data_IF_343776626193
#
_entry.id   IF_343776626193
#
_cell.length_a   1.000
_cell.length_b   1.000
_cell.length_c   1.000
_cell.angle_alpha   90.00
_cell.angle_beta   90.00
_cell.angle_gamma   90.00
#
_symmetry.space_group_name_H-M   'P 1'
#
loop_
_entity.id
_entity.type
_entity.pdbx_description
1 polymer ?
#
# COMPACT_ATOMS: atom_id res chain seq x y z
N UNK A 1 0.02 -42.65 0.11
CA UNK A 1 0.06 -41.83 -0.56
C UNK A 1 1.31 -41.22 -1.13
N UNK A 2 0.54 -41.09 -2.80
CA UNK A 2 1.56 -40.57 -3.89
C UNK A 2 2.41 -39.40 -3.54
N UNK A 3 3.67 -39.14 -4.08
CA UNK A 3 4.52 -38.07 -3.83
C UNK A 3 3.52 -36.35 -4.89
N UNK A 4 2.81 -36.91 -5.73
CA UNK A 4 1.71 -35.49 -6.04
C UNK A 4 0.63 -35.44 -5.46
N UNK A 5 0.36 -35.94 -4.52
CA UNK A 5 -0.88 -35.68 -3.36
C UNK A 5 -0.02 -34.83 -1.93
N UNK A 6 0.85 -35.55 -1.87
CA UNK A 6 1.97 -34.75 -0.33
C UNK A 6 2.36 -33.21 -1.50
N UNK A 7 2.31 -33.56 -2.02
CA UNK A 7 2.81 -31.58 -3.12
C UNK A 7 1.59 -30.72 -2.53
N UNK A 8 0.62 -31.34 -3.43
CA UNK A 8 -0.35 -30.26 -3.16
C UNK A 8 -0.91 -30.17 -1.94
N UNK A 9 -1.01 -30.58 -0.60
CA UNK A 9 -0.61 -30.28 0.58
C UNK A 9 -0.05 -29.52 1.32
N UNK A 10 1.28 -29.64 0.99
CA UNK A 10 2.23 -28.87 1.50
C UNK A 10 1.86 -27.46 0.26
N UNK A 11 2.03 -27.62 -0.94
CA UNK A 11 1.56 -26.26 -1.15
C UNK A 11 0.27 -25.30 -1.03
N UNK A 12 -0.89 -26.39 -0.81
CA UNK A 12 -2.55 -25.42 -0.07
C UNK A 12 -1.98 -25.23 1.30
N UNK A 13 -1.17 -25.98 2.06
CA UNK A 13 -0.94 -25.39 3.56
C UNK A 13 0.06 -24.43 3.41
N UNK A 14 0.71 -24.07 2.57
CA UNK A 14 1.82 -22.70 2.60
C UNK A 14 1.09 -21.51 1.92
N UNK A 15 0.40 -21.90 0.82
CA UNK A 15 -0.41 -21.13 0.35
C UNK A 15 -1.51 -20.31 1.81
N UNK A 16 -2.25 -20.94 2.00
CA UNK A 16 -3.21 -20.66 3.49
C UNK A 16 -2.60 -20.13 4.78
N UNK A 17 -1.15 -20.38 5.16
CA UNK A 17 -0.46 -19.21 6.03
C UNK A 17 -0.01 -18.23 4.74
N UNK A 18 0.74 -18.20 3.84
CA UNK A 18 0.94 -16.77 3.57
C UNK A 18 -0.30 -16.12 3.30
N UNK A 19 -1.50 -16.45 3.37
CA UNK A 19 -2.52 -15.58 3.14
C UNK A 19 -2.73 -14.87 4.34
N UNK A 20 -2.76 -15.94 5.68
CA UNK A 20 -3.28 -15.23 7.24
C UNK A 20 -1.71 -14.16 7.22
N UNK A 21 -0.26 -14.38 6.70
CA UNK A 21 0.29 -13.71 7.04
C UNK A 21 -0.25 -12.11 6.31
N UNK A 22 -0.15 -11.90 5.29
CA UNK A 22 -0.42 -11.08 4.30
C UNK A 22 -2.20 -10.10 4.37
N UNK A 23 -2.83 -10.86 4.76
CA UNK A 23 -4.25 -9.85 5.19
C UNK A 23 -3.63 -8.68 6.12
N UNK A 24 -2.95 -9.01 7.56
CA UNK A 24 -2.89 -8.25 7.90
C UNK A 24 -2.37 -7.11 7.64
N UNK A 25 -0.97 -6.99 6.98
CA UNK A 25 0.00 -6.58 6.29
C UNK A 25 -0.76 -4.87 6.15
N UNK A 26 -1.85 -4.46 5.68
CA UNK A 26 -2.47 -3.38 5.15
C UNK A 26 -3.25 -2.32 6.65
N UNK A 27 -3.47 -3.36 7.81
CA UNK A 27 -4.03 -2.52 8.80
C UNK A 27 -2.99 -2.55 9.50
N UNK A 28 -1.90 -3.11 9.36
CA UNK A 28 -0.33 -2.65 10.77
C UNK A 28 0.04 -1.36 9.59
N UNK A 29 0.75 -2.19 8.20
CA UNK A 29 0.76 -0.73 7.42
C UNK A 29 0.26 0.80 7.98
N UNK A 30 -0.97 1.06 7.43
CA UNK A 30 -2.02 2.16 8.03
C UNK A 30 -1.75 2.34 9.21
N UNK A 31 -1.47 1.57 10.48
CA UNK A 31 -1.42 2.27 11.21
C UNK A 31 0.14 3.08 11.68
N UNK A 32 1.05 1.95 11.39
CA UNK A 32 2.76 2.72 11.11
C UNK A 32 2.36 3.59 10.23
N UNK A 33 2.17 3.98 9.19
CA UNK A 33 2.17 5.08 8.56
C UNK A 33 1.57 6.26 9.26
N UNK A 34 0.65 6.49 9.47
CA UNK A 34 -0.09 7.14 9.99
C UNK A 34 0.67 7.88 11.63
N UNK A 35 1.53 6.37 12.22
CA UNK A 35 1.93 6.81 13.19
C UNK A 35 3.04 7.91 13.24
N UNK A 36 3.92 7.55 11.95
CA UNK A 36 5.04 8.20 11.76
C UNK A 36 4.81 9.11 10.81
N UNK A 37 3.23 9.75 10.09
CA UNK A 37 3.15 10.92 10.15
C UNK A 37 2.66 11.63 11.08
N UNK A 38 2.14 11.79 11.52
CA UNK A 38 1.94 12.01 13.24
C UNK A 38 2.98 12.80 14.01
N UNK A 39 3.88 11.83 14.18
CA UNK A 39 4.96 11.62 14.77
C UNK A 39 6.04 12.60 13.98
N UNK A 40 6.26 12.69 12.95
CA UNK A 40 6.67 13.93 12.40
C UNK A 40 6.57 15.59 12.54
N UNK A 41 4.82 15.68 11.55
CA UNK A 41 3.97 16.29 12.78
C UNK A 41 4.75 17.22 13.85
N UNK A 42 4.31 16.39 14.90
CA UNK A 42 4.30 16.69 16.52
C UNK A 42 5.99 17.42 16.61
N UNK A 43 7.12 16.38 15.84
CA UNK A 43 8.46 17.12 16.15
C UNK A 43 8.58 18.05 15.30
N UNK A 44 8.42 18.31 13.96
CA UNK A 44 8.73 19.25 12.96
C UNK A 44 7.46 20.51 13.02
N UNK A 45 6.60 20.38 14.11
CA UNK A 45 5.62 21.32 13.92
C UNK A 45 4.55 21.70 12.70
N UNK A 46 3.15 21.88 13.08
CA UNK A 46 2.04 21.23 11.99
C UNK A 46 2.22 22.00 11.09
N UNK A 47 2.76 23.67 10.35
CA UNK A 47 3.05 23.48 9.00
C UNK A 47 4.30 22.65 8.42
N UNK A 48 5.43 22.62 8.95
CA UNK A 48 6.59 22.21 8.02
C UNK A 48 6.23 20.51 8.47
N UNK A 49 5.97 19.90 9.34
CA UNK A 49 5.34 18.46 9.35
C UNK A 49 4.63 18.43 8.21
N UNK A 50 3.30 19.07 8.40
CA UNK A 50 2.27 18.58 7.25
C UNK A 50 2.77 18.57 6.20
N UNK A 51 3.89 19.61 5.24
CA UNK A 51 3.94 20.06 3.82
C UNK A 51 5.29 18.31 3.89
N UNK A 52 5.62 18.17 4.94
CA UNK A 52 6.91 17.16 4.42
C UNK A 52 5.95 15.91 4.24
N UNK A 53 5.10 15.41 5.44
CA UNK A 53 4.77 13.89 4.86
C UNK A 53 3.51 14.38 3.83
N UNK A 54 3.04 15.35 3.94
CA UNK A 54 1.86 15.60 2.19
C UNK A 54 3.27 15.46 1.09
N UNK A 55 4.52 15.63 1.10
CA UNK A 55 5.10 15.06 -0.23
C UNK A 55 5.80 13.79 0.15
N UNK A 56 5.81 13.52 1.22
CA UNK A 56 6.10 12.11 1.39
C UNK A 56 5.22 10.88 0.34
N UNK A 57 3.61 11.31 1.05
CA UNK A 57 2.16 10.60 0.23
C UNK A 57 2.16 10.89 -1.41
N UNK A 58 2.89 11.65 -1.91
CA UNK A 58 3.00 11.87 -3.60
C UNK A 58 2.77 10.93 -4.18
N UNK A 59 4.23 9.72 -3.82
CA UNK A 59 3.75 8.72 -5.03
C UNK A 59 2.60 7.50 -4.70
N UNK A 60 2.45 7.31 -3.40
CA UNK A 60 1.37 6.68 -3.16
C UNK A 60 -0.45 7.06 -4.17
N UNK A 61 -0.48 8.73 -3.47
CA UNK A 61 -1.62 9.76 -4.70
C UNK A 61 -1.39 9.22 -6.09
N UNK A 62 -0.08 9.32 -6.29
CA UNK A 62 -0.22 8.79 -8.04
C UNK A 62 -0.16 7.03 -8.58
N UNK A 63 -0.04 6.30 -7.29
CA UNK A 63 -0.03 5.21 -7.63
C UNK A 63 -1.86 4.69 -7.63
N UNK A 64 -2.59 5.52 -6.59
CA UNK A 64 -3.78 5.20 -6.14
C UNK A 64 -4.67 5.91 -7.60
N UNK A 65 -4.31 6.66 -8.09
CA UNK A 65 -4.84 7.64 -9.52
C UNK A 65 -4.55 6.65 -10.45
N UNK A 66 -3.25 6.16 -10.85
CA UNK A 66 -3.50 5.09 -11.90
C UNK A 66 -3.86 3.77 -11.62
N UNK A 67 -4.37 3.44 -11.05
CA UNK A 67 -4.96 2.08 -9.99
C UNK A 67 -6.73 2.86 -10.75
N UNK A 68 -6.77 3.73 -9.87
CA UNK A 68 -8.05 3.82 -10.39
C UNK A 68 -8.42 4.33 -11.89
N UNK A 69 -7.51 4.96 -12.66
CA UNK A 69 -7.66 5.23 -14.00
C UNK A 69 -7.62 4.01 -15.32
N UNK A 70 -7.19 2.88 -14.51
CA UNK A 70 -6.90 1.26 -15.29
C UNK A 70 -9.02 1.03 -15.11
N UNK A 71 -9.36 0.76 -13.90
CA UNK A 71 -10.56 1.01 -13.98
C UNK A 71 -11.61 2.00 -14.51
N UNK A 72 -11.87 3.33 -14.66
CA UNK A 72 -12.90 3.88 -14.45
C UNK A 72 -12.47 4.90 -16.04
N UNK A 73 -11.46 4.87 -16.39
CA UNK A 73 -10.70 5.45 -17.37
C UNK A 73 -9.76 6.79 -17.00
N UNK A 74 -9.85 7.59 -18.05
CA UNK A 74 -8.55 8.81 -17.88
C UNK A 74 -9.55 9.89 -16.85
N UNK A 75 -9.78 9.78 -15.47
CA UNK A 75 -10.58 10.54 -14.43
C UNK A 75 -10.06 12.12 -14.51
N UNK A 76 -8.51 12.21 -14.89
CA UNK A 76 -7.86 13.76 -14.75
C UNK A 76 -6.87 13.41 -16.04
N UNK A 77 -7.78 14.49 -16.37
CA UNK A 77 -7.23 14.77 -18.41
C UNK A 77 -5.91 14.98 -18.00
N UNK A 78 -4.75 14.48 -18.59
CA UNK A 78 -3.51 15.04 -18.62
C UNK A 78 -3.10 16.24 -19.30
N UNK A 79 -2.52 17.34 -18.58
CA UNK A 79 -1.89 18.62 -18.89
C UNK A 79 -0.99 18.08 -20.23
N UNK A 80 -1.93 18.33 -21.32
CA UNK A 80 -0.64 18.73 -22.39
C UNK A 80 1.12 19.38 -22.22
N UNK A 81 1.91 18.87 -21.63
CA UNK A 81 3.39 19.12 -21.76
C UNK A 81 3.61 19.61 -22.87
N UNK A 82 4.28 21.11 -22.74
CA UNK A 82 4.80 21.37 -24.10
C UNK A 82 6.30 21.02 -23.02
#
# INVERSE_FOLDING_TARGET
>A
MTAGVKRRVVRAGGWNLAKRIIKPIPVIGTVVALGLAGYEIKKKGLGRGAVHVGLDALPVIGTAKGIVEIFTGDLIADKKGE
#
